data_IF_051542623728
#
_entry.id   IF_051542623728
#
_cell.length_a   1.000
_cell.length_b   1.000
_cell.length_c   1.000
_cell.angle_alpha   90.00
_cell.angle_beta   90.00
_cell.angle_gamma   90.00
#
_symmetry.space_group_name_H-M   'P 1'
#
loop_
_entity.id
_entity.type
_entity.pdbx_description
1 polymer ?
#
# COMPACT_ATOMS: atom_id res chain seq x y z
N UNK A 1 13.25 37.15 52.43
CA UNK A 1 13.47 37.25 51.15
C UNK A 1 13.24 38.57 50.26
N UNK A 2 13.59 38.67 49.33
CA UNK A 2 13.61 40.08 48.88
C UNK A 2 12.18 40.13 47.53
N UNK A 3 11.79 40.97 47.45
CA UNK A 3 10.20 40.59 46.56
C UNK A 3 10.20 40.67 45.36
N UNK A 4 12.39 40.74 44.82
CA UNK A 4 11.78 40.70 43.13
C UNK A 4 12.03 38.78 42.79
N UNK A 5 12.27 37.99 44.22
CA UNK A 5 12.56 37.00 43.94
C UNK A 5 11.04 36.40 43.58
N UNK A 6 10.05 36.23 44.34
CA UNK A 6 8.70 36.00 44.18
C UNK A 6 8.25 36.65 42.28
N UNK A 7 8.65 37.29 42.15
CA UNK A 7 8.25 37.74 40.64
C UNK A 7 9.05 37.07 39.62
N UNK A 8 10.41 36.61 40.15
CA UNK A 8 11.14 35.89 39.17
C UNK A 8 10.57 34.35 38.96
N UNK A 9 9.98 34.28 40.08
CA UNK A 9 9.57 32.87 40.47
C UNK A 9 8.36 32.33 39.76
N UNK A 10 7.40 33.50 39.67
CA UNK A 10 6.21 33.29 39.07
C UNK A 10 7.01 33.75 37.30
N UNK A 11 6.92 34.49 36.72
CA UNK A 11 7.51 34.33 35.58
C UNK A 11 7.99 33.09 35.26
N UNK A 12 9.01 32.33 35.68
CA UNK A 12 9.67 30.98 35.21
C UNK A 12 8.33 29.99 35.03
N UNK A 13 7.15 29.87 36.51
CA UNK A 13 6.34 29.08 36.31
C UNK A 13 5.38 29.34 35.13
N UNK A 14 4.90 30.71 34.86
CA UNK A 14 3.99 31.11 33.25
C UNK A 14 4.92 30.16 32.18
N UNK A 15 6.30 30.44 31.73
CA UNK A 15 7.08 30.16 30.69
C UNK A 15 7.30 28.71 30.62
N UNK A 16 7.04 27.88 32.42
CA UNK A 16 6.79 26.45 32.21
C UNK A 16 5.96 25.98 31.63
N UNK A 17 4.38 26.71 32.04
CA UNK A 17 3.26 26.20 31.72
C UNK A 17 3.02 25.98 30.10
N UNK A 18 3.63 27.55 29.69
CA UNK A 18 3.02 27.53 28.05
C UNK A 18 4.41 26.38 27.33
N UNK A 19 5.22 26.06 27.96
CA UNK A 19 6.06 25.37 27.05
C UNK A 19 5.32 23.86 27.35
N UNK A 20 4.64 23.35 28.33
CA UNK A 20 3.73 22.08 28.28
C UNK A 20 3.32 22.22 27.41
N UNK A 21 2.10 23.31 27.51
CA UNK A 21 0.56 23.30 26.79
C UNK A 21 0.83 22.97 25.04
N UNK A 22 2.39 23.63 24.58
CA UNK A 22 2.64 23.57 23.41
C UNK A 22 2.97 21.64 23.16
N UNK A 23 3.99 21.12 23.89
CA UNK A 23 4.20 19.66 23.37
C UNK A 23 2.78 19.07 23.87
N UNK A 24 1.89 19.49 24.39
CA UNK A 24 0.35 18.20 24.78
C UNK A 24 -0.25 18.86 23.06
N UNK A 25 -0.19 19.90 22.74
CA UNK A 25 -1.23 20.40 21.50
C UNK A 25 -0.42 19.29 20.34
N UNK A 26 0.86 19.61 20.26
CA UNK A 26 1.85 18.52 18.85
C UNK A 26 2.18 16.86 19.40
N UNK A 27 1.64 16.27 20.42
CA UNK A 27 1.72 15.10 20.61
C UNK A 27 0.05 14.14 20.30
N UNK A 28 -0.83 14.97 20.43
CA UNK A 28 -1.97 14.11 19.19
C UNK A 28 -1.63 13.95 17.80
N UNK A 29 -0.88 12.99 17.90
CA UNK A 29 -0.61 11.90 16.59
C UNK A 29 -2.12 10.75 16.61
N UNK A 30 -2.90 11.53 16.03
CA UNK A 30 -3.97 10.74 15.26
C UNK A 30 -3.51 9.64 13.89
N UNK A 31 -2.80 8.40 14.24
CA UNK A 31 -2.77 7.85 13.26
C UNK A 31 -3.61 7.19 12.91
N UNK A 32 -4.58 8.47 12.00
CA UNK A 32 -5.16 8.53 10.64
C UNK A 32 -4.50 7.51 9.26
N UNK A 33 -4.49 7.03 9.17
CA UNK A 33 -4.15 5.82 8.00
C UNK A 33 -5.26 6.43 7.07
N UNK A 34 -4.71 7.78 6.57
CA UNK A 34 -5.17 7.95 5.01
C UNK A 34 -4.87 6.86 4.14
N UNK A 35 -5.52 6.27 4.06
CA UNK A 35 -5.85 5.77 2.92
C UNK A 35 -6.76 7.14 1.81
N UNK A 36 -5.59 7.69 1.03
CA UNK A 36 -6.24 8.22 0.42
C UNK A 36 -6.56 7.37 -0.87
N UNK A 37 -8.56 7.64 -0.51
CA UNK A 37 -9.07 7.38 -1.72
C UNK A 37 -9.13 8.56 -2.82
N UNK A 38 -8.12 7.87 -3.54
CA UNK A 38 -8.28 8.35 -5.38
C UNK A 38 -9.71 8.74 -5.40
N UNK A 39 -10.08 9.83 -5.60
CA UNK A 39 -11.06 10.42 -5.89
C UNK A 39 -11.46 10.09 -7.20
N UNK A 40 -10.53 9.52 -7.99
CA UNK A 40 -11.35 9.22 -9.37
C UNK A 40 -11.13 7.79 -9.33
N UNK A 41 -12.36 7.09 -9.74
CA UNK A 41 -12.80 5.53 -9.65
C UNK A 41 -11.85 4.50 -10.75
N UNK A 42 -10.16 5.07 -10.53
CA UNK A 42 -9.50 4.54 -11.37
C UNK A 42 -8.48 3.47 -10.43
N UNK A 43 -8.58 2.17 -10.92
CA UNK A 43 -7.53 1.62 -10.12
C UNK A 43 -6.42 1.38 -10.95
N UNK A 44 -5.23 1.85 -10.60
CA UNK A 44 -3.67 2.00 -10.81
C UNK A 44 -3.12 0.41 -10.83
N UNK A 45 -3.05 0.07 -11.87
CA UNK A 45 -2.15 -1.39 -12.10
C UNK A 45 -0.56 -1.31 -12.31
N UNK A 46 0.01 -1.74 -11.63
CA UNK A 46 1.66 -1.98 -12.07
C UNK A 46 2.09 -2.95 -12.59
N UNK A 47 2.87 -2.99 -13.49
CA UNK A 47 3.41 -4.26 -14.48
C UNK A 47 4.48 -3.86 -15.07
N UNK A 48 5.65 -4.85 -14.74
CA UNK A 48 6.64 -4.69 -15.62
C UNK A 48 7.00 -5.81 -16.70
N UNK A 49 6.30 -6.54 -17.04
CA UNK A 49 6.73 -7.78 -17.99
C UNK A 49 5.69 -8.03 -19.08
N UNK A 50 4.65 -8.09 -18.82
CA UNK A 50 3.86 -8.54 -19.98
C UNK A 50 2.99 -7.16 -20.63
N UNK A 51 3.07 -7.52 -22.37
CA UNK A 51 2.68 -6.56 -23.29
C UNK A 51 0.90 -6.47 -22.70
N UNK A 52 1.07 -4.60 -23.33
CA UNK A 52 -1.01 -4.27 -22.42
C UNK A 52 -1.40 -5.14 -23.33
N UNK A 53 -2.05 -6.06 -24.49
CA UNK A 53 -2.40 -6.54 -25.53
C UNK A 53 -3.08 -7.65 -24.42
N UNK A 54 -2.18 -8.62 -23.57
CA UNK A 54 -2.55 -9.91 -22.80
C UNK A 54 -3.85 -8.79 -22.22
N UNK A 55 -4.05 -8.26 -21.39
CA UNK A 55 -4.63 -7.67 -20.60
C UNK A 55 -5.66 -6.85 -20.76
N UNK A 56 -5.70 -6.80 -21.72
CA UNK A 56 -6.86 -5.67 -22.49
C UNK A 56 -8.27 -6.19 -23.35
N UNK A 57 -8.50 -7.56 -23.31
CA UNK A 57 -9.97 -8.04 -23.05
C UNK A 57 -10.44 -8.10 -21.84
N UNK A 58 -9.77 -8.92 -20.71
CA UNK A 58 -9.95 -8.67 -19.48
C UNK A 58 -10.02 -7.77 -18.71
N UNK A 59 -9.70 -6.25 -19.01
CA UNK A 59 -9.74 -5.04 -18.71
C UNK A 59 -11.42 -4.54 -19.09
N UNK A 60 -11.37 -4.70 -20.82
CA UNK A 60 -12.93 -4.08 -20.93
C UNK A 60 -13.91 -4.79 -20.69
N UNK A 61 -13.87 -6.34 -20.40
CA UNK A 61 -14.80 -7.15 -20.17
C UNK A 61 -15.19 -7.05 -18.38
N UNK A 62 -14.10 -5.85 -17.40
CA UNK A 62 -14.60 -5.60 -16.03
C UNK A 62 -14.94 -4.46 -15.91
N UNK A 63 -14.83 -3.38 -17.27
CA UNK A 63 -14.87 -2.29 -16.74
C UNK A 63 -16.85 -2.12 -17.76
N UNK A 64 -16.60 -2.77 -18.53
CA UNK A 64 -18.24 -3.17 -19.05
C UNK A 64 -19.08 -3.74 -18.04
N UNK A 65 -18.53 -4.87 -16.72
CA UNK A 65 -19.59 -5.13 -15.77
C UNK A 65 -19.84 -4.09 -14.61
N UNK A 66 -18.62 -2.57 -14.73
CA UNK A 66 -18.47 -2.21 -13.37
C UNK A 66 -17.78 -0.50 -14.30
N UNK A 67 -19.07 -0.16 -14.66
CA UNK A 67 -19.20 0.87 -15.65
C UNK A 67 -18.59 2.27 -14.87
N UNK A 68 -18.76 2.43 -13.16
CA UNK A 68 -18.38 3.48 -12.86
C UNK A 68 -16.48 3.21 -12.40
N UNK A 69 -16.30 1.87 -12.62
CA UNK A 69 -14.61 2.05 -12.44
C UNK A 69 -13.81 2.08 -14.15
N UNK A 70 -12.60 2.45 -13.66
CA UNK A 70 -11.37 2.59 -14.82
C UNK A 70 -10.60 1.54 -14.50
N UNK A 71 -9.39 1.25 -15.05
CA UNK A 71 -8.48 0.50 -14.95
C UNK A 71 -7.21 1.37 -16.02
N UNK A 72 -6.09 1.67 -14.99
CA UNK A 72 -4.77 2.29 -15.48
C UNK A 72 -3.69 1.09 -15.30
N UNK A 73 -3.06 0.56 -16.54
CA UNK A 73 -2.45 0.31 -16.38
C UNK A 73 -1.03 1.13 -17.09
N UNK A 74 -0.31 0.52 -15.62
CA UNK A 74 1.55 1.57 -15.82
C UNK A 74 2.68 0.52 -16.55
N UNK A 75 2.73 0.58 -17.10
CA UNK A 75 3.93 -0.07 -17.42
C UNK A 75 5.29 0.53 -17.00
N UNK A 76 6.00 -0.83 -15.95
CA UNK A 76 7.40 0.16 -15.09
C UNK A 76 8.40 -0.31 -16.15
N UNK A 77 9.40 0.23 -16.22
CA UNK A 77 10.58 -0.64 -16.49
C UNK A 77 10.97 -1.81 -15.80
N UNK A 78 11.57 -2.93 -16.47
CA UNK A 78 12.22 -4.29 -15.95
C UNK A 78 13.57 -4.58 -14.69
N UNK A 79 13.96 -3.49 -15.34
CA UNK A 79 15.68 -3.08 -14.77
C UNK A 79 15.47 -2.70 -13.48
N UNK A 80 14.84 -1.84 -12.82
CA UNK A 80 15.03 -1.35 -11.27
C UNK A 80 13.38 -1.91 -11.41
N UNK A 81 12.57 -2.49 -11.60
CA UNK A 81 11.03 -2.87 -10.93
C UNK A 81 10.56 -2.77 -9.74
N UNK A 82 11.79 -3.65 -9.05
CA UNK A 82 11.59 -3.83 -7.59
C UNK A 82 11.21 -2.59 -7.17
N UNK A 83 12.96 -1.95 -7.49
CA UNK A 83 13.33 -0.76 -6.57
C UNK A 83 12.24 0.20 -6.66
N UNK A 84 12.22 0.49 -7.79
CA UNK A 84 11.14 1.66 -7.87
C UNK A 84 9.34 1.49 -7.19
N UNK A 85 9.27 0.44 -7.61
CA UNK A 85 8.31 0.13 -7.04
C UNK A 85 7.97 0.14 -5.08
N UNK A 86 8.78 -0.34 -4.81
CA UNK A 86 9.14 0.26 -3.09
C UNK A 86 8.67 1.23 -2.77
N UNK A 87 10.42 1.93 -3.43
CA UNK A 87 9.96 3.44 -3.36
C UNK A 87 9.07 4.43 -3.65
N UNK A 88 8.07 3.92 -4.56
CA UNK A 88 6.89 4.63 -4.97
C UNK A 88 5.94 4.26 -4.03
N UNK A 89 5.81 3.20 -3.05
CA UNK A 89 5.49 2.58 -2.23
C UNK A 89 5.30 3.26 -0.66
N UNK A 90 6.31 3.87 -0.91
CA UNK A 90 6.78 4.44 0.34
C UNK A 90 6.41 6.13 0.19
N UNK A 91 6.16 6.09 -1.26
CA UNK A 91 5.17 7.76 -1.46
C UNK A 91 3.89 7.94 -1.45
N UNK A 92 3.41 8.82 -1.03
CA UNK A 92 1.91 9.52 -1.81
C UNK A 92 1.17 8.77 -3.14
N UNK A 93 1.56 7.81 -3.30
CA UNK A 93 1.35 7.56 -4.97
C UNK A 93 1.32 5.98 -5.26
N UNK A 94 1.06 4.91 -4.45
CA UNK A 94 1.52 3.99 -4.85
C UNK A 94 0.02 3.29 -5.41
N UNK A 95 0.71 1.92 -6.24
CA UNK A 95 -0.70 1.50 -6.90
C UNK A 95 -2.04 0.74 -6.02
N UNK A 96 -2.97 0.78 -6.48
CA UNK A 96 -4.16 -0.20 -6.16
C UNK A 96 -3.37 -1.77 -6.40
N UNK A 97 -2.94 -2.56 -7.22
CA UNK A 97 -2.54 -3.28 -7.83
C UNK A 97 -1.14 -3.30 -8.25
N UNK A 98 -0.77 -4.11 -7.42
CA UNK A 98 1.21 -4.79 -8.09
C UNK A 98 1.15 -5.90 -8.78
N UNK A 99 1.85 -6.05 -9.92
CA UNK A 99 1.71 -7.52 -10.54
C UNK A 99 3.25 -7.70 -10.58
N UNK A 100 3.54 -8.55 -9.38
CA UNK A 100 4.90 -9.46 -9.11
C UNK A 100 5.07 -10.71 -8.99
N UNK A 101 6.70 -10.80 -9.36
CA UNK A 101 6.80 -12.32 -8.95
C UNK A 101 6.16 -12.90 -7.94
N UNK A 102 6.04 -14.21 -7.92
CA UNK A 102 5.22 -14.97 -6.82
C UNK A 102 6.62 -15.20 -5.54
N UNK A 103 7.85 -15.31 -5.70
CA UNK A 103 8.68 -15.32 -5.34
C UNK A 103 9.12 -13.79 -4.52
N UNK A 104 8.41 -13.32 -4.59
CA UNK A 104 8.55 -11.48 -4.17
C UNK A 104 7.27 -11.52 -3.26
N UNK A 105 6.77 -12.00 -2.90
CA UNK A 105 5.73 -12.22 -2.13
C UNK A 105 6.39 -12.39 -0.26
N UNK A 106 6.93 -13.58 -0.12
CA UNK A 106 7.47 -13.53 1.28
C UNK A 106 8.23 -12.25 2.04
N UNK A 107 8.79 -11.70 1.30
CA UNK A 107 9.53 -10.36 1.55
C UNK A 107 8.86 -8.75 1.19
N UNK A 108 7.78 -9.06 0.38
CA UNK A 108 6.92 -8.03 0.29
C UNK A 108 5.74 -8.05 0.97
N UNK A 109 5.19 -9.30 2.39
CA UNK A 109 4.43 -9.09 2.46
C UNK A 109 3.62 -8.44 3.66
N UNK A 110 4.62 -7.73 4.14
CA UNK A 110 4.66 -6.37 5.54
C UNK A 110 3.87 -5.07 4.57
N UNK A 111 3.96 -4.85 2.87
CA UNK A 111 3.34 -3.80 2.31
C UNK A 111 2.29 -4.25 1.54
N UNK A 112 2.07 -5.25 1.51
CA UNK A 112 0.70 -6.20 0.67
C UNK A 112 -0.26 -6.11 1.71
N UNK A 113 -1.82 -5.90 0.79
CA UNK A 113 -3.22 -6.20 1.56
C UNK A 113 -3.13 -7.68 1.84
N UNK A 114 -3.59 -8.28 2.94
CA UNK A 114 -4.26 -9.92 2.87
C UNK A 114 -5.51 -9.72 2.02
N UNK A 115 -5.43 -11.29 1.28
CA UNK A 115 -6.18 -11.44 0.25
C UNK A 115 -7.85 -11.69 1.13
N UNK A 116 -8.91 -11.26 0.17
CA UNK A 116 -10.14 -11.49 1.70
C UNK A 116 -10.07 -12.94 1.44
N UNK A 117 -10.59 -13.41 2.83
CA UNK A 117 -11.34 -14.35 3.64
C UNK A 117 -11.79 -15.46 2.32
N UNK A 118 -11.57 -16.77 1.67
CA UNK A 118 -12.20 -17.16 0.75
C UNK A 118 -11.74 -17.01 -0.91
N UNK A 119 -11.32 -15.66 -0.81
CA UNK A 119 -10.52 -15.69 -2.06
C UNK A 119 -9.37 -16.43 -2.54
N UNK A 120 -8.72 -16.83 -2.08
CA UNK A 120 -7.35 -18.11 -1.95
C UNK A 120 -7.96 -19.59 -1.18
N UNK A 121 -8.54 -20.43 -2.45
CA UNK A 121 -9.49 -21.28 -1.72
C UNK A 121 -9.07 -21.59 0.29
N UNK A 122 -10.18 -21.59 0.51
CA UNK A 122 -10.74 -21.74 1.82
C UNK A 122 -10.66 -23.50 2.16
N UNK A 123 -9.58 -24.05 1.27
CA UNK A 123 -9.42 -25.43 1.08
C UNK A 123 -8.16 -25.80 1.20
N UNK A 124 -6.81 -25.75 2.18
CA UNK A 124 -5.99 -26.43 2.20
C UNK A 124 -5.35 -27.31 0.90
N UNK A 125 -6.54 -28.26 0.92
CA UNK A 125 -6.22 -29.38 -0.02
C UNK A 125 -6.19 -28.58 -1.47
N UNK A 126 -7.02 -27.89 -1.80
CA UNK A 126 -7.52 -26.93 -3.34
C UNK A 126 -6.03 -26.43 -3.65
N UNK A 127 -5.88 -25.66 -2.71
CA UNK A 127 -4.21 -25.01 -2.81
C UNK A 127 -3.04 -25.73 -3.22
N UNK A 128 -3.09 -27.01 -2.98
CA UNK A 128 -1.70 -28.23 -3.58
C UNK A 128 -2.01 -28.53 -4.54
N UNK A 129 -3.69 -28.97 -4.78
CA UNK A 129 -3.98 -29.49 -5.78
C UNK A 129 -4.04 -28.41 -7.08
N UNK A 130 -3.84 -27.09 -7.24
CA UNK A 130 -3.56 -26.01 -8.11
C UNK A 130 -1.93 -25.54 -8.21
N UNK A 131 -0.97 -25.92 -6.97
CA UNK A 131 0.21 -25.80 -7.36
C UNK A 131 0.57 -27.01 -7.90
N UNK A 132 0.38 -28.47 -7.76
CA UNK A 132 0.57 -29.75 -8.08
C UNK A 132 0.30 -29.02 -9.88
N UNK A 133 -1.01 -29.10 -10.47
CA UNK A 133 -1.36 -28.48 -11.31
C UNK A 133 -0.62 -27.69 -12.24
N UNK A 134 -0.52 -26.35 -11.55
CA UNK A 134 0.72 -25.37 -12.00
C UNK A 134 2.12 -25.92 -12.31
N UNK A 135 2.65 -26.38 -11.38
CA UNK A 135 3.77 -27.53 -12.12
C UNK A 135 4.07 -28.10 -13.26
N UNK A 136 3.21 -29.11 -12.77
CA UNK A 136 2.79 -29.89 -13.99
C UNK A 136 2.82 -29.29 -15.02
N UNK A 137 1.76 -28.43 -15.74
CA UNK A 137 1.75 -27.31 -16.66
C UNK A 137 2.90 -26.52 -17.08
N UNK A 138 3.68 -26.32 -16.06
CA UNK A 138 5.30 -25.67 -16.38
C UNK A 138 6.33 -26.82 -16.88
N UNK A 139 6.38 -28.01 -16.54
CA UNK A 139 7.02 -28.86 -16.75
C UNK A 139 6.95 -29.70 -18.12
N UNK A 140 5.46 -29.22 -18.88
CA UNK A 140 4.73 -29.64 -19.56
C UNK A 140 5.05 -28.71 -20.78
N UNK A 141 5.49 -27.76 -20.86
CA UNK A 141 5.69 -26.50 -21.27
C UNK A 141 6.88 -26.26 -21.55
N UNK A 142 7.84 -27.23 -21.58
CA UNK A 142 9.64 -26.97 -21.50
C UNK A 142 9.83 -28.36 -22.11
#
# INVERSE_FOLDING_TARGET
MKPYVWILISAVVVIFATIIGIIIATSGGSSKSSTQKNSDNTLVVWRGIDNDEVFKEAIKEYEEENPELKIKVVKKDLMDYELNSINALLSDDPPDIWSIPSSWIPRHQDKLSSAPTGFLADNPSKAKENLEANKKSIEESF
#
